data_IF_829096896153
#
_entry.id   IF_829096896153
#
_cell.length_a   1.000
_cell.length_b   1.000
_cell.length_c   1.000
_cell.angle_alpha   90.00
_cell.angle_beta   90.00
_cell.angle_gamma   90.00
#
_symmetry.space_group_name_H-M   'P 1'
#
loop_
_entity.id
_entity.type
_entity.pdbx_description
1 polymer ?
#
# COMPACT_ATOMS: atom_id res chain seq x y z
N UNK A 1 -112.60 -15.22 -37.77
CA UNK A 1 -113.48 -14.29 -37.80
C UNK A 1 -113.10 -13.22 -39.51
N UNK A 2 -112.11 -12.91 -38.99
CA UNK A 2 -110.95 -11.59 -39.89
C UNK A 2 -111.30 -12.54 -41.64
N UNK A 3 -110.79 -13.36 -42.06
CA UNK A 3 -111.10 -14.08 -43.14
C UNK A 3 -112.63 -14.31 -43.71
N UNK A 4 -113.46 -14.50 -42.80
CA UNK A 4 -115.26 -14.48 -43.08
C UNK A 4 -115.57 -13.36 -42.87
N UNK A 5 -115.40 -12.26 -42.26
CA UNK A 5 -115.72 -10.93 -42.49
C UNK A 5 -115.16 -9.93 -44.08
N UNK A 6 -114.03 -10.61 -44.29
CA UNK A 6 -113.24 -10.13 -45.41
C UNK A 6 -114.75 -10.86 -46.47
N UNK A 7 -114.98 -11.97 -46.66
CA UNK A 7 -115.74 -12.58 -47.56
C UNK A 7 -116.99 -12.14 -47.52
N UNK A 8 -117.69 -11.83 -46.51
CA UNK A 8 -118.70 -10.99 -46.28
C UNK A 8 -118.95 -9.60 -47.84
N UNK A 9 -117.70 -8.90 -47.14
CA UNK A 9 -116.99 -7.50 -47.63
C UNK A 9 -116.87 -7.59 -49.42
N UNK A 10 -116.28 -8.88 -50.03
CA UNK A 10 -116.15 -9.45 -51.06
C UNK A 10 -117.29 -9.30 -52.05
N UNK A 11 -118.19 -10.04 -50.69
CA UNK A 11 -119.60 -10.52 -51.53
C UNK A 11 -120.44 -9.11 -52.11
N UNK A 12 -120.49 -8.21 -50.79
CA UNK A 12 -121.21 -7.36 -50.75
C UNK A 12 -120.77 -6.32 -52.08
N UNK A 13 -119.07 -6.08 -52.35
CA UNK A 13 -118.42 -5.68 -53.60
C UNK A 13 -118.77 -6.00 -54.33
N UNK A 14 -118.83 -7.34 -54.64
CA UNK A 14 -118.36 -8.20 -56.16
C UNK A 14 -119.97 -8.36 -56.44
N UNK A 15 -120.68 -8.43 -55.51
CA UNK A 15 -122.62 -9.17 -55.86
C UNK A 15 -123.46 -7.46 -55.84
N UNK A 16 -122.61 -6.39 -55.77
CA UNK A 16 -124.00 -5.26 -55.22
C UNK A 16 -124.85 -5.37 -54.57
N UNK A 17 -124.83 -6.28 -53.15
CA UNK A 17 -125.81 -6.82 -52.07
C UNK A 17 -126.19 -5.53 -51.40
N UNK A 18 -127.59 -4.54 -51.17
CA UNK A 18 -128.08 -4.05 -50.63
C UNK A 18 -127.90 -4.31 -49.35
N UNK A 19 -127.24 -4.49 -48.18
CA UNK A 19 -127.22 -4.97 -47.16
C UNK A 19 -128.35 -3.82 -45.96
N UNK A 20 -128.87 -4.36 -45.54
CA UNK A 20 -129.88 -3.48 -44.47
C UNK A 20 -128.99 -2.56 -43.64
N UNK A 21 -129.42 -1.39 -42.84
CA UNK A 21 -128.35 -0.71 -41.95
C UNK A 21 -128.58 -1.19 -40.76
N UNK A 22 -129.43 -2.18 -40.27
CA UNK A 22 -128.72 -2.70 -39.26
C UNK A 22 -127.82 -3.78 -39.40
N UNK A 23 -127.99 -4.78 -40.11
CA UNK A 23 -126.92 -5.23 -40.52
C UNK A 23 -125.20 -5.14 -40.82
N UNK A 24 -125.38 -3.85 -41.58
CA UNK A 24 -124.17 -3.18 -41.92
C UNK A 24 -123.43 -2.42 -40.66
N UNK A 25 -124.42 -1.48 -39.81
CA UNK A 25 -123.58 -1.41 -38.30
C UNK A 25 -123.14 -2.69 -37.43
N UNK A 26 -124.05 -3.76 -37.18
CA UNK A 26 -123.29 -4.92 -36.80
C UNK A 26 -121.89 -5.06 -37.15
N UNK A 27 -121.97 -5.39 -38.71
CA UNK A 27 -120.47 -5.93 -39.32
C UNK A 27 -119.45 -5.16 -39.10
N UNK A 28 -119.84 -3.57 -39.06
CA UNK A 28 -119.05 -2.21 -38.68
C UNK A 28 -118.22 -2.98 -37.43
N UNK A 29 -119.02 -3.19 -36.52
CA UNK A 29 -118.72 -3.45 -34.84
C UNK A 29 -118.07 -4.11 -34.90
N UNK A 30 -118.49 -5.62 -35.74
CA UNK A 30 -117.45 -7.19 -35.69
C UNK A 30 -116.11 -6.93 -36.61
N UNK A 31 -115.82 -5.76 -37.41
CA UNK A 31 -114.98 -4.93 -37.82
C UNK A 31 -114.20 -4.65 -37.20
N UNK A 32 -114.43 -3.76 -36.23
CA UNK A 32 -113.61 -3.27 -35.36
C UNK A 32 -112.91 -3.67 -34.17
N UNK A 33 -114.21 -4.77 -33.88
CA UNK A 33 -113.72 -5.42 -32.36
C UNK A 33 -112.60 -6.46 -33.76
N UNK A 34 -112.70 -7.13 -34.59
CA UNK A 34 -111.71 -8.05 -35.29
C UNK A 34 -110.46 -7.23 -34.98
N UNK A 35 -110.31 -5.81 -35.84
CA UNK A 35 -109.40 -5.10 -35.80
C UNK A 35 -108.38 -4.89 -34.59
N UNK A 36 -109.32 -4.00 -33.55
CA UNK A 36 -108.93 -4.74 -32.16
C UNK A 36 -107.90 -5.96 -31.35
N UNK A 37 -108.79 -6.96 -32.08
CA UNK A 37 -108.13 -8.36 -31.82
C UNK A 37 -106.91 -8.68 -32.38
N UNK A 38 -106.96 -7.92 -33.45
CA UNK A 38 -106.01 -8.44 -34.70
C UNK A 38 -104.31 -7.68 -34.00
N UNK A 39 -104.67 -6.40 -33.74
CA UNK A 39 -103.91 -5.85 -33.20
C UNK A 39 -103.11 -5.53 -31.97
N UNK A 40 -104.48 -6.46 -31.21
CA UNK A 40 -103.67 -7.05 -29.48
C UNK A 40 -102.80 -8.55 -29.90
N UNK A 41 -103.15 -9.24 -31.02
CA UNK A 41 -102.68 -10.43 -31.22
C UNK A 41 -101.16 -10.10 -31.72
N UNK A 42 -100.87 -9.05 -32.64
CA UNK A 42 -99.55 -8.83 -33.41
C UNK A 42 -99.23 -8.37 -32.43
N UNK A 43 -99.64 -7.03 -31.45
CA UNK A 43 -98.13 -6.89 -29.83
C UNK A 43 -97.93 -8.20 -29.37
N UNK A 44 -99.15 -8.52 -28.77
CA UNK A 44 -98.83 -10.18 -27.95
C UNK A 44 -97.56 -10.97 -28.69
N UNK A 45 -98.00 -10.99 -30.23
CA UNK A 45 -96.72 -11.94 -31.19
C UNK A 45 -95.56 -11.26 -31.21
N UNK A 46 -95.44 -9.71 -31.31
CA UNK A 46 -94.05 -9.65 -31.45
C UNK A 46 -93.77 -9.30 -29.92
N UNK A 47 -94.42 -8.74 -28.65
CA UNK A 47 -93.63 -9.36 -27.75
C UNK A 47 -92.91 -10.63 -26.91
N UNK A 48 -93.57 -11.90 -27.93
CA UNK A 48 -93.40 -12.65 -27.49
C UNK A 48 -91.75 -13.18 -28.36
N UNK A 49 -92.18 -12.89 -29.96
CA UNK A 49 -90.74 -13.23 -30.86
C UNK A 49 -89.88 -11.65 -29.53
N UNK A 50 -89.73 -10.83 -29.34
CA UNK A 50 -88.70 -10.15 -28.28
C UNK A 50 -88.15 -11.01 -27.04
N UNK A 51 -88.96 -11.34 -26.61
CA UNK A 51 -88.77 -12.39 -25.45
C UNK A 51 -88.07 -13.34 -25.48
N UNK A 52 -88.34 -14.08 -27.02
CA UNK A 52 -87.67 -15.30 -26.82
C UNK A 52 -86.15 -15.21 -27.64
N UNK A 53 -86.02 -14.28 -27.96
CA UNK A 53 -84.74 -13.46 -28.56
C UNK A 53 -84.07 -13.31 -27.47
N UNK A 54 -84.24 -12.09 -26.49
CA UNK A 54 -83.77 -12.55 -25.47
C UNK A 54 -83.17 -13.55 -24.31
N UNK A 55 -84.16 -14.10 -24.54
CA UNK A 55 -83.75 -16.21 -23.68
C UNK A 55 -82.64 -16.55 -24.77
N UNK A 56 -82.73 -16.60 -26.13
CA UNK A 56 -81.87 -17.41 -26.57
C UNK A 56 -80.43 -16.25 -26.59
N UNK A 57 -80.58 -14.96 -26.74
CA UNK A 57 -79.00 -14.56 -26.39
C UNK A 57 -78.57 -14.55 -25.09
N UNK A 58 -79.33 -14.94 -23.78
CA UNK A 58 -79.27 -15.29 -22.90
C UNK A 58 -78.57 -16.50 -22.42
N UNK A 59 -79.11 -17.56 -23.42
CA UNK A 59 -78.16 -19.21 -23.43
C UNK A 59 -77.02 -18.92 -24.17
N UNK A 60 -76.76 -17.93 -25.23
CA UNK A 60 -74.93 -18.15 -25.65
C UNK A 60 -74.63 -16.91 -24.59
N UNK A 61 -75.03 -16.03 -24.41
CA UNK A 61 -74.15 -15.23 -23.14
C UNK A 61 -73.74 -16.13 -22.14
N UNK A 62 -74.62 -17.15 -21.34
CA UNK A 62 -73.98 -17.80 -20.02
C UNK A 62 -73.59 -19.42 -20.55
N UNK A 63 -73.18 -19.58 -21.67
CA UNK A 63 -72.11 -20.50 -22.45
C UNK A 63 -71.17 -19.70 -22.72
N UNK A 64 -71.08 -18.47 -22.56
CA UNK A 64 -69.84 -17.58 -22.84
C UNK A 64 -69.31 -17.30 -22.14
N UNK A 65 -70.33 -16.83 -20.82
CA UNK A 65 -69.61 -17.49 -19.05
C UNK A 65 -68.86 -18.23 -18.94
N UNK A 66 -69.37 -19.17 -19.06
CA UNK A 66 -69.04 -20.88 -19.22
C UNK A 66 -67.46 -21.01 -19.85
N UNK A 67 -67.46 -20.72 -21.09
CA UNK A 67 -66.65 -20.74 -21.89
C UNK A 67 -65.45 -19.71 -21.14
N UNK A 68 -65.63 -18.65 -20.06
CA UNK A 68 -64.32 -18.15 -19.94
C UNK A 68 -64.15 -16.83 -20.80
N UNK A 69 -64.90 -16.17 -21.57
CA UNK A 69 -64.50 -15.27 -21.98
C UNK A 69 -63.73 -14.23 -21.73
N UNK A 70 -63.39 -13.32 -22.52
CA UNK A 70 -62.69 -11.82 -21.85
C UNK A 70 -64.17 -10.96 -21.01
N UNK A 71 -63.48 -11.00 -19.54
CA UNK A 71 -64.65 -10.00 -18.58
C UNK A 71 -65.27 -9.03 -19.40
N UNK A 72 -64.15 -8.38 -20.19
CA UNK A 72 -64.62 -6.73 -20.54
C UNK A 72 -65.87 -6.49 -21.54
N UNK A 73 -66.23 -8.19 -22.77
CA UNK A 73 -67.04 -7.65 -23.44
C UNK A 73 -68.14 -8.31 -22.88
N UNK A 74 -67.78 -9.28 -21.91
CA UNK A 74 -69.15 -10.41 -21.40
C UNK A 74 -69.70 -8.87 -20.59
N UNK A 75 -69.19 -7.93 -19.47
CA UNK A 75 -69.80 -6.66 -19.03
C UNK A 75 -70.57 -6.16 -19.93
N UNK A 76 -70.04 -5.21 -20.97
CA UNK A 76 -70.86 -4.76 -21.84
C UNK A 76 -72.36 -5.37 -22.45
N UNK A 77 -71.97 -6.68 -22.95
CA UNK A 77 -73.11 -7.18 -23.58
C UNK A 77 -73.74 -7.60 -22.32
N UNK A 78 -73.57 -8.22 -21.19
CA UNK A 78 -74.46 -8.03 -20.41
C UNK A 78 -75.63 -6.75 -19.97
N UNK A 79 -74.88 -5.45 -20.06
CA UNK A 79 -75.57 -4.57 -19.06
C UNK A 79 -76.14 -3.99 -21.13
N UNK A 80 -76.47 -4.54 -21.58
CA UNK A 80 -76.94 -4.13 -23.01
C UNK A 80 -77.83 -5.14 -22.88
N UNK A 81 -77.39 -6.24 -22.70
CA UNK A 81 -78.60 -7.08 -22.13
C UNK A 81 -79.66 -6.72 -21.72
N UNK A 82 -79.13 -6.16 -20.27
CA UNK A 82 -80.39 -5.97 -19.61
C UNK A 82 -81.09 -4.65 -19.39
N UNK A 83 -80.76 -3.75 -20.34
CA UNK A 83 -81.14 -2.57 -20.73
C UNK A 83 -82.33 -2.98 -21.61
N UNK A 84 -82.32 -3.94 -22.65
CA UNK A 84 -83.25 -4.21 -23.31
C UNK A 84 -84.28 -5.26 -22.44
N UNK A 85 -84.18 -6.33 -21.96
CA UNK A 85 -84.64 -6.88 -20.93
C UNK A 85 -85.57 -6.06 -20.11
N UNK A 86 -84.91 -4.61 -19.82
CA UNK A 86 -85.86 -4.04 -18.50
C UNK A 86 -87.51 -3.87 -19.23
N UNK A 87 -87.19 -3.29 -20.76
CA UNK A 87 -88.48 -2.93 -21.07
C UNK A 87 -89.26 -4.35 -21.03
N UNK A 88 -88.79 -5.22 -21.00
CA UNK A 88 -90.21 -6.80 -21.13
C UNK A 88 -89.96 -7.57 -19.84
N UNK A 89 -89.55 -6.62 -18.30
CA UNK A 89 -89.63 -7.18 -17.24
C UNK A 89 -90.45 -8.03 -16.83
N UNK A 90 -92.05 -7.75 -17.23
CA UNK A 90 -93.27 -9.06 -16.99
C UNK A 90 -93.46 -9.66 -17.60
N UNK A 91 -92.47 -9.85 -18.55
CA UNK A 91 -92.93 -11.13 -19.67
C UNK A 91 -91.71 -12.06 -19.70
N UNK A 92 -90.79 -11.95 -19.18
CA UNK A 92 -89.91 -12.65 -18.91
C UNK A 92 -89.78 -13.81 -17.97
N UNK A 93 -88.88 -14.51 -18.35
CA UNK A 93 -89.31 -15.69 -17.11
C UNK A 93 -88.38 -15.33 -15.82
N UNK A 94 -89.61 -15.44 -14.50
CA UNK A 94 -89.23 -15.62 -13.33
C UNK A 94 -87.62 -15.69 -12.92
N UNK A 95 -86.96 -14.56 -12.29
CA UNK A 95 -85.34 -14.47 -11.53
C UNK A 95 -84.76 -14.81 -13.13
N UNK A 96 -84.74 -14.62 -14.09
CA UNK A 96 -83.73 -14.48 -15.42
C UNK A 96 -82.37 -13.15 -14.99
N UNK A 97 -83.78 -12.07 -14.38
CA UNK A 97 -82.69 -10.67 -14.28
C UNK A 97 -81.64 -10.82 -13.25
N UNK A 98 -82.21 -11.46 -12.46
CA UNK A 98 -81.48 -11.86 -10.69
C UNK A 98 -80.68 -13.09 -11.66
N UNK A 99 -80.81 -13.90 -12.13
CA UNK A 99 -79.22 -14.85 -12.72
C UNK A 99 -78.10 -13.90 -13.80
N UNK A 100 -78.76 -12.92 -14.79
CA UNK A 100 -77.78 -12.26 -15.41
C UNK A 100 -77.14 -10.97 -14.16
N UNK A 101 -77.56 -10.07 -13.43
CA UNK A 101 -77.31 -9.45 -12.58
C UNK A 101 -76.33 -10.29 -11.29
N UNK A 102 -76.04 -11.54 -11.14
CA UNK A 102 -75.51 -12.08 -10.26
C UNK A 102 -74.25 -12.78 -11.51
N UNK A 103 -74.57 -12.65 -12.79
CA UNK A 103 -73.49 -12.90 -13.62
C UNK A 103 -72.47 -11.31 -14.35
N UNK A 104 -72.92 -10.69 -13.69
CA UNK A 104 -72.66 -9.14 -14.37
C UNK A 104 -71.48 -9.17 -13.10
N UNK A 105 -72.11 -9.34 -11.86
CA UNK A 105 -71.05 -9.45 -10.53
C UNK A 105 -70.14 -9.83 -10.49
N UNK A 106 -70.19 -11.20 -10.86
CA UNK A 106 -69.06 -12.30 -10.75
C UNK A 106 -68.20 -11.38 -11.80
N UNK A 107 -68.46 -11.54 -12.86
CA UNK A 107 -67.52 -11.06 -13.85
C UNK A 107 -67.08 -9.22 -13.43
N UNK A 108 -67.34 -8.93 -13.17
CA UNK A 108 -66.90 -7.31 -12.47
C UNK A 108 -65.30 -7.64 -11.18
N UNK A 109 -66.42 -8.71 -10.40
CA UNK A 109 -65.39 -9.41 -9.66
C UNK A 109 -64.36 -10.27 -10.18
N UNK A 110 -64.37 -10.73 -11.02
CA UNK A 110 -63.43 -12.13 -11.68
C UNK A 110 -62.13 -10.57 -12.59
N UNK A 111 -62.70 -9.05 -13.24
CA UNK A 111 -62.09 -8.40 -13.85
C UNK A 111 -61.23 -7.79 -12.43
N UNK A 112 -61.84 -7.30 -11.59
CA UNK A 112 -61.21 -6.30 -10.62
C UNK A 112 -59.91 -7.47 -9.85
N UNK A 113 -60.08 -8.34 -9.37
CA UNK A 113 -59.45 -9.62 -9.18
C UNK A 113 -58.16 -9.86 -10.10
N UNK A 114 -58.50 -10.11 -11.08
CA UNK A 114 -57.15 -9.46 -12.35
C UNK A 114 -56.39 -8.14 -12.36
N UNK A 115 -56.68 -7.38 -12.22
CA UNK A 115 -56.23 -5.84 -12.41
C UNK A 115 -55.42 -5.90 -10.76
N UNK A 116 -56.19 -6.29 -9.77
CA UNK A 116 -55.30 -5.66 -8.74
C UNK A 116 -53.98 -6.67 -8.22
N UNK A 117 -54.22 -8.25 -9.09
CA UNK A 117 -53.46 -9.17 -9.29
C UNK A 117 -52.10 -8.56 -9.90
N UNK A 118 -52.44 -8.12 -11.20
CA UNK A 118 -51.79 -7.73 -12.35
C UNK A 118 -50.62 -6.12 -11.61
N UNK A 119 -51.86 -5.11 -11.25
CA UNK A 119 -50.76 -4.07 -10.27
C UNK A 119 -50.33 -4.49 -8.92
N UNK A 120 -50.51 -5.55 -8.33
CA UNK A 120 -49.75 -5.70 -7.11
C UNK A 120 -48.55 -6.65 -7.41
N UNK A 121 -48.52 -7.49 -8.78
CA UNK A 121 -47.33 -7.96 -9.10
C UNK A 121 -46.36 -6.83 -10.27
N UNK A 122 -46.80 -5.83 -10.60
CA UNK A 122 -45.82 -4.82 -11.39
C UNK A 122 -45.70 -3.66 -10.27
N UNK A 123 -45.89 -3.39 -9.12
CA UNK A 123 -45.38 -2.97 -8.13
C UNK A 123 -44.59 -3.41 -7.39
N UNK A 124 -45.05 -4.85 -6.83
CA UNK A 124 -43.69 -5.63 -6.13
C UNK A 124 -42.70 -5.87 -7.05
N UNK A 125 -42.47 -6.17 -8.53
CA UNK A 125 -41.76 -6.31 -9.21
C UNK A 125 -40.76 -4.95 -9.18
N UNK A 126 -41.46 -3.58 -9.69
CA UNK A 126 -41.02 -2.38 -9.44
C UNK A 126 -40.15 -2.06 -8.48
N UNK A 127 -40.90 -2.45 -7.21
CA UNK A 127 -40.19 -2.25 -5.49
C UNK A 127 -38.96 -3.35 -5.63
N UNK A 128 -38.93 -4.24 -6.27
CA UNK A 128 -37.24 -5.09 -6.02
C UNK A 128 -36.41 -4.59 -7.06
N UNK A 129 -36.97 -3.96 -8.06
CA UNK A 129 -36.13 -3.54 -8.83
C UNK A 129 -35.46 -1.99 -8.27
N UNK A 130 -35.91 -1.39 -7.88
CA UNK A 130 -35.62 0.08 -7.11
C UNK A 130 -35.04 -0.34 -5.94
N UNK A 131 -35.29 -1.18 -5.55
CA UNK A 131 -34.60 -1.95 -4.20
C UNK A 131 -33.26 -2.14 -4.82
N UNK A 132 -32.95 -3.07 -5.89
CA UNK A 132 -31.79 -3.48 -5.78
C UNK A 132 -30.71 -2.30 -6.73
N UNK A 133 -31.42 -1.66 -7.09
CA UNK A 133 -30.82 -0.21 -7.93
C UNK A 133 -30.03 0.61 -6.75
N UNK A 134 -31.07 0.67 -5.80
CA UNK A 134 -31.05 1.82 -4.53
C UNK A 134 -29.53 0.85 -3.78
N UNK A 135 -29.64 -0.53 -3.44
CA UNK A 135 -28.57 -1.36 -2.76
C UNK A 135 -27.37 -1.17 -3.53
N UNK A 136 -27.24 -1.17 -5.25
CA UNK A 136 -25.94 -1.29 -5.98
C UNK A 136 -25.47 0.35 -5.77
N UNK A 137 -26.04 1.07 -5.95
CA UNK A 137 -25.85 2.69 -5.69
C UNK A 137 -25.46 2.84 -4.45
N UNK A 138 -25.69 2.22 -3.27
CA UNK A 138 -24.91 2.78 -1.81
C UNK A 138 -23.93 1.50 -1.78
N UNK A 139 -24.20 0.70 -2.43
CA UNK A 139 -22.44 -0.19 -2.43
C UNK A 139 -21.40 0.13 -3.01
N UNK A 140 -21.67 1.05 -4.48
CA UNK A 140 -20.94 2.22 -4.80
C UNK A 140 -20.15 3.39 -4.66
N UNK A 141 -21.34 3.91 -4.13
CA UNK A 141 -20.82 5.15 -3.12
C UNK A 141 -20.03 4.80 -1.91
N UNK A 142 -20.25 3.32 -1.50
CA UNK A 142 -19.18 3.30 -0.15
C UNK A 142 -17.97 2.72 -0.69
N UNK A 143 -17.60 2.03 -2.27
CA UNK A 143 -16.60 1.64 -2.94
C UNK A 143 -15.87 3.20 -2.82
N UNK A 144 -16.42 4.03 -3.13
CA UNK A 144 -15.69 5.45 -3.78
C UNK A 144 -15.00 5.97 -2.16
N UNK A 145 -16.19 6.25 -1.54
CA UNK A 145 -16.09 6.64 -0.09
C UNK A 145 -14.11 5.80 0.62
N UNK A 146 -14.29 4.44 0.41
CA UNK A 146 -12.73 3.46 0.84
C UNK A 146 -12.02 4.47 -0.02
N UNK A 147 -12.15 4.52 -1.15
CA UNK A 147 -11.00 4.28 -2.23
C UNK A 147 -10.60 6.15 -1.90
N UNK A 148 -11.27 6.87 -1.69
CA UNK A 148 -10.40 8.11 -1.27
C UNK A 148 -10.59 8.17 -0.30
N UNK A 149 -10.13 7.51 0.90
CA UNK A 149 -10.00 7.74 2.17
C UNK A 149 -8.88 6.79 2.31
N UNK A 150 -8.25 5.28 1.66
CA UNK A 150 -7.11 5.22 0.94
C UNK A 150 -6.30 6.15 0.41
N UNK A 151 -6.58 6.87 -0.25
CA UNK A 151 -5.55 7.73 -1.44
C UNK A 151 -5.36 8.86 -0.37
N UNK A 152 -6.16 9.31 1.33
CA UNK A 152 -5.98 10.12 1.96
C UNK A 152 -4.94 9.63 2.55
N UNK A 153 -4.99 8.14 3.02
CA UNK A 153 -3.85 7.38 3.97
C UNK A 153 -2.71 7.66 3.09
N UNK A 154 -2.34 7.69 1.90
CA UNK A 154 -1.43 7.00 0.71
C UNK A 154 -0.79 8.61 0.96
N UNK A 155 -1.21 9.49 0.73
CA UNK A 155 -0.69 11.43 0.93
C UNK A 155 -0.23 11.63 2.17
N UNK A 156 -0.80 11.08 3.27
CA UNK A 156 -0.54 11.06 4.62
C UNK A 156 0.66 10.59 4.77
N UNK A 157 0.95 9.01 4.18
CA UNK A 157 2.29 8.45 4.21
C UNK A 157 3.28 8.78 3.13
N UNK A 158 2.94 9.65 1.93
CA UNK A 158 3.87 10.31 1.10
C UNK A 158 4.62 11.67 1.88
N UNK A 159 3.71 12.26 2.82
CA UNK A 159 4.41 12.93 3.83
C UNK A 159 5.00 12.72 5.30
N UNK A 160 4.57 11.24 4.89
CA UNK A 160 5.36 10.40 6.69
C UNK A 160 4.68 11.38 7.60
N UNK A 161 3.61 11.38 7.87
CA UNK A 161 2.26 11.51 8.87
C UNK A 161 2.07 10.20 9.31
N UNK A 162 3.27 8.93 9.75
CA UNK A 162 2.41 7.93 10.21
C UNK A 162 1.78 7.73 11.35
N UNK A 163 1.66 9.23 12.26
CA UNK A 163 0.93 8.73 13.33
C UNK A 163 -0.64 8.75 13.02
N UNK A 164 -0.94 10.04 12.18
CA UNK A 164 -2.26 10.39 11.60
C UNK A 164 -2.90 9.48 10.72
N UNK A 165 -2.02 8.60 9.83
CA UNK A 165 -2.44 7.58 8.89
C UNK A 165 -3.09 6.46 9.74
N UNK A 166 -1.98 6.43 10.88
CA UNK A 166 -2.42 5.20 11.42
C UNK A 166 -3.75 4.67 12.14
N UNK A 167 -3.78 6.50 12.61
CA UNK A 167 -5.10 6.82 13.65
C UNK A 167 -6.18 6.22 12.54
N UNK A 168 -6.35 7.16 11.39
CA UNK A 168 -7.25 7.19 10.32
C UNK A 168 -7.47 5.48 9.71
N UNK A 169 -6.53 4.66 9.32
CA UNK A 169 -6.50 3.56 9.19
C UNK A 169 -7.24 2.55 10.31
N UNK A 170 -7.06 2.98 11.56
CA UNK A 170 -7.89 2.81 13.20
C UNK A 170 -9.05 3.03 12.50
N UNK A 171 -9.72 4.00 13.05
CA UNK A 171 -10.91 4.77 12.85
C UNK A 171 -12.26 4.05 12.00
N UNK A 172 -11.23 3.93 10.53
CA UNK A 172 -11.91 3.38 9.14
C UNK A 172 -11.95 1.49 9.31
N UNK A 173 -11.48 0.88 10.13
CA UNK A 173 -11.29 -0.32 10.53
C UNK A 173 -12.80 -0.47 11.21
N UNK A 174 -12.68 0.36 12.39
CA UNK A 174 -14.28 0.51 13.65
C UNK A 174 -15.57 0.82 12.20
N UNK A 175 -15.49 1.64 11.49
CA UNK A 175 -16.73 2.27 11.12
C UNK A 175 -16.65 1.41 9.16
N UNK A 176 -16.02 0.64 8.52
CA UNK A 176 -16.39 0.39 7.48
C UNK A 176 -15.67 -0.81 6.87
N UNK A 177 -14.68 -1.20 7.48
CA UNK A 177 -14.29 -2.44 6.71
C UNK A 177 -14.60 -3.45 6.80
N UNK A 178 -15.38 -4.17 8.25
CA UNK A 178 -15.91 -5.32 8.45
C UNK A 178 -17.06 -5.59 8.02
N UNK A 179 -17.85 -4.43 7.47
CA UNK A 179 -19.24 -4.90 6.84
C UNK A 179 -19.36 -5.47 5.41
N UNK A 180 -18.85 -6.69 5.29
CA UNK A 180 -19.58 -7.66 4.47
C UNK A 180 -18.75 -7.47 2.97
N UNK A 181 -17.90 -6.53 2.51
CA UNK A 181 -17.26 -6.47 1.17
C UNK A 181 -15.74 -5.93 1.47
N UNK A 182 -14.99 -6.70 2.76
CA UNK A 182 -13.76 -6.65 3.06
C UNK A 182 -13.04 -7.24 2.32
N UNK A 183 -12.90 -8.43 1.62
CA UNK A 183 -12.11 -9.70 0.66
C UNK A 183 -11.66 -8.09 -0.39
N UNK A 184 -12.27 -7.06 -1.38
CA UNK A 184 -11.55 -6.61 -1.97
C UNK A 184 -9.96 -5.82 -1.85
N UNK A 185 -10.84 -4.98 -0.21
CA UNK A 185 -9.87 -4.03 0.15
C UNK A 185 -8.97 -4.29 1.60
N UNK A 186 -8.99 -5.74 1.52
CA UNK A 186 -7.79 -6.50 2.76
C UNK A 186 -6.52 -6.55 2.04
N UNK A 187 -6.51 -6.96 0.76
CA UNK A 187 -4.93 -7.08 0.39
C UNK A 187 -4.34 -5.35 0.72
N UNK A 188 -5.13 -4.26 -0.17
CA UNK A 188 -4.84 -2.61 0.09
C UNK A 188 -4.73 -2.18 1.37
N UNK A 189 -5.53 -2.95 2.56
CA UNK A 189 -5.51 -2.21 3.85
C UNK A 189 -4.18 -3.16 4.40
N UNK A 190 -3.68 -4.34 4.53
CA UNK A 190 -2.52 -5.15 4.82
C UNK A 190 -1.58 -4.69 4.17
N UNK A 191 -1.37 -4.06 2.79
CA UNK A 191 -0.35 -3.22 2.23
C UNK A 191 0.20 -1.64 2.94
N UNK A 192 -1.45 -1.83 3.07
CA UNK A 192 -0.97 0.09 4.11
C UNK A 192 -0.43 -0.09 5.68
N UNK A 193 -1.23 -1.38 6.15
CA UNK A 193 -0.91 -1.05 7.48
C UNK A 193 1.39 -1.73 7.57
N UNK A 194 1.43 -2.29 6.71
CA UNK A 194 2.70 -3.13 6.38
C UNK A 194 3.60 -1.69 6.10
N UNK A 195 3.42 -0.82 5.25
CA UNK A 195 4.25 0.82 5.20
C UNK A 195 4.19 1.54 6.17
N UNK A 196 3.08 1.21 6.88
CA UNK A 196 2.95 1.95 8.04
C UNK A 196 4.05 1.77 9.34
N UNK A 197 3.88 0.53 9.45
CA UNK A 197 5.21 -0.17 10.22
C UNK A 197 6.61 0.24 9.75
N UNK A 198 6.60 -0.47 8.75
CA UNK A 198 7.98 0.04 8.58
C UNK A 198 8.35 1.83 8.31
N UNK A 199 7.43 2.58 8.10
CA UNK A 199 8.23 3.89 8.60
C UNK A 199 8.13 4.34 9.61
N UNK A 200 7.39 3.56 10.91
CA UNK A 200 7.54 3.72 12.40
C UNK A 200 8.94 3.74 12.92
N UNK A 201 9.35 1.95 12.09
CA UNK A 201 10.60 1.33 12.68
C UNK A 201 11.68 2.42 12.39
N UNK A 202 11.74 2.53 11.17
CA UNK A 202 12.56 3.52 9.99
C UNK A 202 12.56 5.17 11.10
N UNK A 203 11.42 5.30 11.56
CA UNK A 203 11.58 7.02 12.04
C UNK A 203 11.66 6.56 13.56
N UNK A 204 11.73 5.57 14.08
CA UNK A 204 12.28 5.33 15.54
C UNK A 204 13.54 5.14 15.85
N UNK A 205 14.60 4.38 14.72
CA UNK A 205 16.15 4.60 14.24
C UNK A 205 16.37 5.47 14.08
N UNK A 206 15.87 6.32 13.02
CA UNK A 206 16.24 7.90 13.03
C UNK A 206 16.17 8.59 13.88
N UNK A 207 15.08 8.59 15.35
CA UNK A 207 15.42 9.30 16.63
C UNK A 207 15.84 9.07 17.72
N UNK A 208 16.66 7.45 17.43
CA UNK A 208 17.75 7.16 18.03
C UNK A 208 19.00 7.58 17.56
N UNK A 209 19.38 7.19 16.22
CA UNK A 209 20.48 7.97 15.90
C UNK A 209 20.50 9.57 16.41
N UNK A 210 19.19 10.50 16.03
CA UNK A 210 19.14 11.84 16.00
C UNK A 210 20.01 12.25 17.13
N UNK A 211 19.52 11.71 18.79
CA UNK A 211 19.64 11.32 19.72
C UNK A 211 21.24 11.17 20.11
N UNK A 212 21.79 10.22 19.51
CA UNK A 212 23.11 9.38 20.03
C UNK A 212 23.82 10.38 19.14
N UNK A 213 23.45 11.40 17.86
CA UNK A 213 24.97 12.26 17.50
C UNK A 213 24.38 13.69 18.17
N UNK A 214 23.60 13.60 18.34
CA UNK A 214 23.35 15.41 19.90
C UNK A 214 24.10 14.74 21.25
N UNK A 215 23.70 13.58 21.43
CA UNK A 215 24.96 13.49 23.08
C UNK A 215 26.23 13.78 22.69
N UNK A 216 27.19 13.19 20.98
CA UNK A 216 27.90 13.10 20.56
C UNK A 216 28.52 14.22 20.58
N UNK A 217 28.06 15.10 19.87
CA UNK A 217 28.00 16.41 19.83
C UNK A 217 28.34 17.42 21.31
N UNK A 218 27.28 16.89 22.61
CA UNK A 218 27.64 17.17 23.95
C UNK A 218 28.88 16.95 24.69
N UNK A 219 29.26 15.49 23.96
CA UNK A 219 30.13 14.76 24.83
C UNK A 219 31.87 15.21 24.18
N UNK A 220 31.75 15.84 23.16
CA UNK A 220 32.67 16.37 22.24
C UNK A 220 32.88 15.06 21.43
N UNK A 221 33.80 15.46 20.19
CA UNK A 221 34.34 14.80 18.89
C UNK A 221 36.02 14.81 19.68
N UNK A 222 36.22 13.30 19.89
CA UNK A 222 37.48 12.93 19.84
C UNK A 222 38.29 12.00 18.48
N UNK A 223 39.40 11.78 18.61
CA UNK A 223 39.99 10.68 17.66
C UNK A 223 39.76 9.41 17.56
N UNK A 224 39.06 8.53 19.13
CA UNK A 224 38.66 7.61 19.53
C UNK A 224 37.17 7.25 18.39
N UNK A 225 36.46 8.47 18.56
CA UNK A 225 35.32 8.18 18.86
C UNK A 225 34.59 8.76 17.44
N UNK A 226 35.56 9.39 16.44
CA UNK A 226 35.01 10.22 15.64
C UNK A 226 34.66 9.19 14.07
N UNK A 227 35.44 7.89 14.00
CA UNK A 227 35.38 7.23 13.30
C UNK A 227 33.76 7.06 13.08
N UNK A 228 33.59 6.67 13.94
CA UNK A 228 31.96 6.11 14.25
C UNK A 228 30.93 6.83 13.86
N UNK A 229 31.29 8.05 14.13
CA UNK A 229 30.42 9.11 14.80
C UNK A 229 30.75 10.07 12.94
N UNK A 230 31.50 9.91 12.27
CA UNK A 230 30.95 10.64 10.92
C UNK A 230 30.26 9.54 10.02
N UNK A 231 30.34 7.86 10.08
CA UNK A 231 30.15 6.75 9.50
C UNK A 231 28.63 6.75 9.86
N UNK A 232 27.84 7.45 11.32
CA UNK A 232 26.67 7.34 11.73
C UNK A 232 25.81 8.82 10.96
N UNK A 233 26.90 10.23 11.16
CA UNK A 233 26.57 11.23 10.39
C UNK A 233 26.38 10.86 9.14
N UNK A 234 27.16 10.24 8.50
CA UNK A 234 26.99 10.57 6.81
C UNK A 234 25.51 9.46 6.42
N UNK A 235 25.46 8.43 7.36
CA UNK A 235 23.78 7.07 7.41
C UNK A 235 22.97 8.11 7.55
N UNK A 236 23.06 9.28 8.54
CA UNK A 236 21.78 9.59 9.28
C UNK A 236 21.16 10.78 7.84
N UNK A 237 22.63 11.58 7.53
CA UNK A 237 22.03 12.98 6.53
C UNK A 237 21.44 12.19 5.20
N UNK A 238 22.34 11.03 4.62
CA UNK A 238 21.52 10.48 3.64
C UNK A 238 20.26 9.69 3.96
N UNK A 239 19.86 9.38 4.89
CA UNK A 239 18.48 8.55 5.64
C UNK A 239 17.36 9.38 5.40
N UNK A 240 17.99 10.71 5.95
CA UNK A 240 16.91 11.90 6.32
C UNK A 240 16.70 12.78 5.17
N UNK A 241 17.38 11.97 4.21
CA UNK A 241 17.26 13.48 2.76
C UNK A 241 15.62 12.23 2.15
N UNK A 242 16.05 11.33 2.01
CA UNK A 242 15.15 9.85 1.86
C UNK A 242 13.39 9.99 2.83
N UNK A 243 13.17 10.61 3.99
CA UNK A 243 12.58 10.74 4.26
C UNK A 243 11.60 11.70 4.07
N UNK A 244 9.90 12.06 4.58
CA UNK A 244 9.58 13.25 4.06
C UNK A 244 9.34 14.10 5.12
N UNK A 245 8.58 15.46 4.42
CA UNK A 245 8.77 17.05 5.10
C UNK A 245 8.44 16.35 6.36
N UNK A 246 7.73 16.41 7.01
CA UNK A 246 7.09 15.88 8.42
C UNK A 246 7.98 14.93 9.61
N UNK A 247 8.36 14.15 9.01
CA UNK A 247 9.48 13.71 9.49
C UNK A 247 10.51 14.45 10.03
N UNK A 248 11.06 14.98 8.44
CA UNK A 248 11.62 15.83 8.34
C UNK A 248 11.77 16.76 9.70
N UNK A 249 11.21 17.72 9.45
CA UNK A 249 10.77 18.47 10.59
C UNK A 249 11.28 17.84 12.16
N UNK A 250 10.35 17.01 12.52
CA UNK A 250 11.08 16.38 13.94
C UNK A 250 11.94 15.98 14.14
N UNK A 251 12.58 15.20 13.26
CA UNK A 251 13.94 14.70 13.34
C UNK A 251 15.30 16.18 13.34
N UNK A 252 14.56 17.43 12.69
CA UNK A 252 14.71 18.68 12.79
C UNK A 252 15.11 19.17 14.17
N UNK A 253 14.07 19.25 14.96
CA UNK A 253 14.26 19.38 16.27
C UNK A 253 14.33 18.89 17.21
N UNK A 254 14.95 17.31 17.13
CA UNK A 254 15.76 16.68 17.78
C UNK A 254 17.23 17.00 17.73
N UNK A 255 18.08 16.99 15.98
CA UNK A 255 18.96 17.30 15.84
C UNK A 255 19.14 18.22 15.11
N UNK A 256 19.22 20.05 15.33
CA UNK A 256 19.04 20.92 14.20
C UNK A 256 19.79 21.22 13.55
N UNK A 257 21.40 20.62 13.60
CA UNK A 257 22.68 20.80 12.47
C UNK A 257 23.19 19.39 12.59
N UNK A 258 23.05 18.71 11.50
CA UNK A 258 23.94 17.46 11.30
C UNK A 258 24.93 17.87 10.20
N UNK A 259 25.37 18.73 9.57
CA UNK A 259 26.49 19.31 8.63
C UNK A 259 26.96 19.74 9.75
N UNK A 260 26.67 20.41 10.75
CA UNK A 260 27.94 20.78 11.79
C UNK A 260 28.84 19.70 12.67
N UNK A 261 28.07 18.62 12.58
CA UNK A 261 28.68 17.28 13.48
C UNK A 261 29.79 17.13 12.05
N UNK A 262 29.54 16.83 10.41
CA UNK A 262 30.20 16.74 9.74
C UNK A 262 31.35 17.52 9.66
N UNK A 263 31.43 18.61 9.71
CA UNK A 263 32.20 20.05 9.44
C UNK A 263 33.21 19.55 10.92
N UNK A 264 32.58 19.50 11.79
CA UNK A 264 33.66 19.54 12.88
C UNK A 264 34.30 18.43 12.63
N UNK A 265 33.94 16.99 12.48
CA UNK A 265 34.61 15.95 11.87
C UNK A 265 35.53 16.39 11.21
N UNK A 266 35.51 17.42 9.79
CA UNK A 266 36.37 17.28 9.20
C UNK A 266 37.65 18.53 9.39
N UNK A 267 37.26 19.04 10.13
CA UNK A 267 38.29 20.00 11.00
C UNK A 267 39.27 18.92 11.59
N UNK A 268 38.43 18.19 12.70
CA UNK A 268 39.76 16.96 13.49
C UNK A 268 40.59 16.19 12.67
N UNK A 269 40.35 16.31 11.36
CA UNK A 269 40.69 15.23 10.25
C UNK A 269 41.58 16.03 9.78
N UNK A 270 41.70 17.37 9.76
CA UNK A 270 42.58 18.55 8.90
C UNK A 270 43.92 18.51 9.79
N UNK A 271 43.36 19.01 11.17
CA UNK A 271 44.22 19.65 12.40
C UNK A 271 45.18 18.54 12.47
N UNK A 272 44.43 16.87 12.74
CA UNK A 272 45.19 15.83 12.58
C UNK A 272 46.30 15.59 11.50
N UNK A 273 46.03 15.91 10.24
CA UNK A 273 46.72 15.56 8.75
C UNK A 273 47.88 16.75 8.85
N UNK A 274 47.51 17.85 9.53
CA UNK A 274 48.18 18.58 9.80
C UNK A 274 49.45 18.70 10.59
N UNK A 275 49.41 17.75 11.73
CA UNK A 275 50.14 17.25 12.85
C UNK A 275 50.77 16.18 11.87
N UNK A 276 50.41 15.50 11.68
CA UNK A 276 50.91 13.98 11.03
C UNK A 276 52.21 14.95 9.98
N UNK A 277 51.88 15.52 9.09
CA UNK A 277 52.54 16.48 8.12
C UNK A 277 53.50 17.17 8.87
N UNK A 278 53.92 17.93 10.18
CA UNK A 278 54.70 17.94 10.60
C UNK A 278 55.25 17.35 11.06
N UNK A 279 55.10 16.31 11.97
CA UNK A 279 56.05 15.43 12.37
C UNK A 279 56.73 14.56 11.60
N UNK A 280 56.10 14.48 10.27
CA UNK A 280 56.46 13.77 8.98
C UNK A 280 58.03 14.52 8.71
N UNK A 281 57.82 15.86 8.73
CA UNK A 281 58.69 16.78 7.81
C UNK A 281 59.93 16.71 9.45
N UNK A 282 59.43 17.19 10.62
CA UNK A 282 60.47 16.87 11.65
C UNK A 282 61.31 15.20 11.75
N UNK A 283 60.77 13.97 11.64
CA UNK A 283 61.22 12.61 10.97
C UNK A 283 62.44 13.11 10.50
N UNK A 284 61.79 13.66 8.89
CA UNK A 284 62.92 13.89 7.96
C UNK A 284 64.13 14.52 8.28
N UNK A 285 64.22 15.66 9.08
CA UNK A 285 65.09 16.32 9.52
C UNK A 285 65.89 15.13 10.48
N UNK A 286 65.04 15.06 11.10
CA UNK A 286 66.10 14.85 12.31
C UNK A 286 66.38 12.81 11.40
N UNK A 287 66.48 12.37 10.78
CA UNK A 287 66.82 11.09 9.55
C UNK A 287 68.01 11.91 8.59
N UNK A 288 67.72 13.05 8.35
CA UNK A 288 68.91 13.66 6.96
C UNK A 288 69.02 13.22 6.41
N UNK A 289 69.87 13.89 5.27
CA UNK A 289 70.21 13.30 4.01
C UNK A 289 71.16 12.32 3.93
N UNK A 290 72.04 12.18 4.65
CA UNK A 290 73.97 11.70 4.68
C UNK A 290 73.22 9.85 5.41
N UNK A 291 74.39 9.04 5.04
CA UNK A 291 73.83 7.69 5.87
C UNK A 291 74.16 7.84 6.97
N UNK A 292 74.36 8.51 7.97
CA UNK A 292 74.64 8.44 9.45
C UNK A 292 72.83 9.92 9.84
N UNK A 293 71.95 9.10 11.17
CA UNK A 293 71.43 10.07 11.36
C UNK A 293 71.78 10.89 11.72
N UNK A 294 70.86 12.13 12.26
CA UNK A 294 71.57 13.86 12.72
C UNK A 294 71.11 13.94 14.36
N UNK A 295 70.45 13.30 14.45
CA UNK A 295 69.77 13.55 15.62
C UNK A 295 68.88 12.25 16.28
N UNK A 296 69.52 10.87 16.51
CA UNK A 296 68.94 9.57 16.47
C UNK A 296 67.92 9.44 18.01
N UNK A 297 67.54 10.12 19.19
CA UNK A 297 66.99 10.27 19.93
C UNK A 297 65.90 10.94 19.67
N UNK A 298 65.48 12.06 18.87
CA UNK A 298 64.94 12.94 18.62
C UNK A 298 63.61 12.30 17.37
N UNK A 299 64.48 11.37 16.46
CA UNK A 299 64.11 10.30 15.27
C UNK A 299 62.98 9.18 16.02
N UNK A 300 63.65 8.59 17.37
CA UNK A 300 62.99 7.36 18.10
C UNK A 300 61.54 8.27 18.81
N UNK A 301 61.55 9.30 19.31
CA UNK A 301 60.43 10.04 20.02
C UNK A 301 59.39 10.52 18.91
N UNK A 302 59.86 10.69 18.02
CA UNK A 302 58.90 11.35 16.65
C UNK A 302 58.59 9.95 16.21
N UNK A 303 58.82 8.72 15.59
CA UNK A 303 58.60 7.88 15.27
C UNK A 303 57.49 7.46 16.43
N UNK A 304 57.39 7.21 17.60
CA UNK A 304 56.28 7.03 18.66
C UNK A 304 55.40 7.38 19.11
N UNK A 305 55.53 9.33 18.44
CA UNK A 305 54.16 10.40 18.09
C UNK A 305 53.26 9.79 17.13
N UNK A 306 54.05 10.09 16.25
CA UNK A 306 53.34 9.58 14.74
C UNK A 306 52.54 7.97 14.09
N UNK A 307 53.11 6.45 14.93
CA UNK A 307 52.65 5.45 15.03
C UNK A 307 50.92 5.64 16.09
N UNK A 308 50.85 6.07 16.68
CA UNK A 308 49.91 6.17 17.58
C UNK A 308 48.94 6.87 16.74
N UNK A 309 49.03 8.10 16.21
CA UNK A 309 48.67 8.82 15.53
C UNK A 309 48.08 8.79 13.69
N UNK A 310 48.90 7.54 13.18
CA UNK A 310 48.61 6.80 12.11
C UNK A 310 47.43 5.38 12.37
N UNK A 311 47.49 4.46 13.65
CA UNK A 311 46.83 4.12 14.05
C UNK A 311 45.02 4.31 13.92
N UNK A 312 44.87 5.80 15.00
CA UNK A 312 44.10 6.46 15.28
C UNK A 312 43.56 6.75 14.24
N UNK A 313 44.20 7.73 12.96
CA UNK A 313 43.71 8.30 11.89
C UNK A 313 43.30 7.18 10.95
N UNK A 314 43.95 5.94 10.56
CA UNK A 314 43.44 4.46 10.10
C UNK A 314 42.01 3.98 10.51
N UNK A 315 41.75 4.00 11.83
CA UNK A 315 40.60 3.33 12.17
C UNK A 315 39.73 4.61 12.09
N UNK A 316 39.58 5.99 11.95
CA UNK A 316 39.27 6.81 11.52
C UNK A 316 38.78 7.09 9.84
N UNK A 317 39.09 6.00 9.02
CA UNK A 317 38.71 5.44 7.40
C UNK A 317 39.45 6.99 6.73
N UNK A 318 40.36 7.64 7.33
CA UNK A 318 41.10 8.78 6.60
C UNK A 318 42.05 7.99 5.37
N UNK A 319 41.94 8.44 4.25
CA UNK A 319 42.06 8.17 3.10
C UNK A 319 43.64 8.33 2.67
N UNK A 320 44.50 7.87 2.43
CA UNK A 320 46.42 8.50 2.06
C UNK A 320 47.08 8.16 3.11
N UNK A 321 46.47 7.14 3.96
CA UNK A 321 47.93 7.05 5.14
C UNK A 321 49.13 6.09 4.61
N UNK A 322 49.05 5.56 3.34
CA UNK A 322 49.53 4.44 2.86
C UNK A 322 51.34 4.79 2.78
N UNK A 323 51.63 6.03 1.89
CA UNK A 323 52.69 6.82 2.21
C UNK A 323 53.68 7.09 3.41
N UNK A 324 52.56 7.80 4.52
CA UNK A 324 52.50 7.55 5.67
C UNK A 324 53.81 6.27 6.40
N UNK A 325 52.92 5.53 6.48
CA UNK A 325 53.15 4.16 7.11
C UNK A 325 54.09 3.76 6.36
N UNK A 326 54.93 3.33 4.88
CA UNK A 326 55.44 3.20 3.75
C UNK A 326 56.97 4.06 4.45
N UNK A 327 56.91 5.49 4.33
CA UNK A 327 57.89 6.34 4.99
C UNK A 327 58.32 6.27 6.07
N UNK A 328 57.44 5.54 7.56
CA UNK A 328 57.79 5.81 9.21
C UNK A 328 58.32 4.19 9.29
N UNK A 329 57.62 3.04 8.25
CA UNK A 329 58.71 1.97 8.47
C UNK A 329 60.10 1.58 7.71
N UNK A 330 60.41 2.45 6.72
CA UNK A 330 62.13 2.80 6.12
C UNK A 330 62.62 3.96 6.97
N UNK A 331 62.00 5.15 8.02
CA UNK A 331 62.43 5.27 8.93
C UNK A 331 63.03 4.45 9.97
N UNK A 332 61.97 3.32 10.48
CA UNK A 332 61.89 2.47 11.83
C UNK A 332 63.44 1.34 11.30
N UNK A 333 63.41 0.91 10.05
CA UNK A 333 64.29 -0.14 9.74
C UNK A 333 65.62 0.90 9.89
N UNK A 334 65.48 2.24 9.23
CA UNK A 334 67.46 2.57 9.65
C UNK A 334 67.35 3.03 10.93
N UNK A 335 66.55 3.65 11.52
CA UNK A 335 66.92 4.06 12.95
C UNK A 335 67.23 2.57 13.82
N UNK A 336 66.50 1.64 13.64
CA UNK A 336 67.07 0.50 14.12
C UNK A 336 68.04 0.31 13.90
N UNK A 337 68.79 0.13 12.33
CA UNK A 337 70.03 -0.11 12.05
C UNK A 337 71.07 0.74 12.57
N UNK A 338 70.74 2.04 12.86
CA UNK A 338 72.01 2.74 13.29
C UNK A 338 71.79 2.59 15.19
N UNK A 339 70.62 2.18 15.49
CA UNK A 339 70.43 1.68 17.05
C UNK A 339 71.51 0.87 17.58
N UNK A 340 71.16 -0.20 16.69
CA UNK A 340 72.24 -1.42 16.31
C UNK A 340 73.55 -1.29 16.66
N UNK A 341 74.26 -0.36 15.32
CA UNK A 341 75.19 -0.22 14.99
C UNK A 341 75.80 0.96 16.84
N UNK A 342 75.31 1.84 17.06
CA UNK A 342 75.63 2.49 18.14
C UNK A 342 75.81 1.53 19.50
N UNK A 343 74.95 0.55 19.76
CA UNK A 343 74.69 -0.25 20.75
C UNK A 343 75.88 -1.61 20.71
N UNK A 344 76.35 -1.75 19.25
CA UNK A 344 78.01 -2.79 19.12
C UNK A 344 78.90 -1.56 19.02
N UNK A 345 79.09 -0.50 18.65
CA UNK A 345 80.41 0.53 19.15
C UNK A 345 80.75 0.60 19.98
N UNK A 346 79.09 1.34 21.26
CA UNK A 346 79.31 1.23 22.77
C UNK A 346 79.68 0.21 23.09
N UNK A 347 79.33 -1.40 22.77
CA UNK A 347 79.63 -2.68 23.71
C UNK A 347 81.10 -2.62 23.40
N UNK A 348 81.77 -2.21 22.09
CA UNK A 348 83.38 -2.64 21.90
C UNK A 348 83.91 -1.11 22.40
N UNK A 349 83.59 -0.28 22.80
CA UNK A 349 83.96 0.71 23.71
C UNK A 349 84.11 0.68 25.09
N UNK A 350 83.06 -0.43 25.66
CA UNK A 350 82.95 -0.67 26.91
C UNK A 350 83.83 -1.99 27.75
N UNK A 351 84.18 -2.39 26.37
CA UNK A 351 85.23 -3.73 26.98
C UNK A 351 86.21 -3.65 27.39
N UNK A 352 86.31 -3.58 28.98
CA UNK A 352 87.62 -4.05 29.75
C UNK A 352 88.63 -5.20 29.37
N UNK A 353 87.89 -6.56 28.35
CA UNK A 353 88.69 -7.68 28.80
C UNK A 353 88.75 -7.84 26.89
N UNK A 354 89.93 -8.24 26.07
CA UNK A 354 90.48 -8.64 24.99
C UNK A 354 88.98 -9.95 24.46
N UNK A 355 88.75 -10.98 25.69
CA UNK A 355 88.31 -12.01 25.29
C UNK A 355 86.63 -11.34 25.16
N UNK A 356 86.15 -10.23 25.61
CA UNK A 356 84.81 -9.66 25.42
C UNK A 356 84.90 -8.54 24.34
N UNK A 357 85.99 -8.04 23.95
CA UNK A 357 86.50 -7.19 22.80
C UNK A 357 86.33 -8.14 21.70
N UNK A 358 86.99 -9.63 21.51
CA UNK A 358 86.80 -10.44 20.48
C UNK A 358 85.46 -10.85 20.27
N UNK A 359 84.87 -11.13 21.14
CA UNK A 359 83.56 -11.61 20.96
C UNK A 359 82.26 -10.40 20.46
N UNK A 360 82.77 -9.42 20.53
CA UNK A 360 81.62 -7.96 20.70
C UNK A 360 82.14 -8.09 18.99
N UNK A 361 83.10 -7.76 18.59
CA UNK A 361 84.26 -7.62 17.53
C UNK A 361 83.72 -8.57 16.54
N UNK A 362 83.17 -10.04 17.45
CA UNK A 362 82.74 -11.01 16.40
C UNK A 362 80.76 -11.33 16.02
N UNK A 363 80.35 -10.59 16.92
CA UNK A 363 78.75 -9.86 17.27
C UNK A 363 79.13 -8.82 15.70
N UNK A 364 79.62 -7.93 15.99
CA UNK A 364 79.74 -6.61 14.88
C UNK A 364 79.77 -7.05 13.58
N UNK A 365 80.56 -7.86 12.81
CA UNK A 365 80.99 -8.22 11.92
C UNK A 365 80.22 -9.67 11.25
N UNK A 366 79.57 -11.11 11.94
CA UNK A 366 78.24 -10.82 11.71
C UNK A 366 77.19 -10.16 11.11
N UNK A 367 77.00 -9.14 12.07
CA UNK A 367 75.56 -8.62 11.77
C UNK A 367 76.04 -7.10 10.26
N UNK A 368 77.05 -7.07 10.00
CA UNK A 368 77.76 -6.03 9.34
C UNK A 368 78.10 -6.92 7.70
N UNK A 369 77.02 -7.06 6.52
CA UNK A 369 77.53 -7.76 5.11
C UNK A 369 78.20 -6.65 4.50
N UNK A 370 78.75 -5.41 4.81
CA UNK A 370 79.49 -4.49 4.10
C UNK A 370 80.79 -5.39 3.49
N UNK A 371 80.61 -5.29 2.53
CA UNK A 371 82.41 -5.63 2.06
C UNK A 371 83.63 -4.81 2.34
N UNK A 372 83.40 -3.98 3.09
CA UNK A 372 84.62 -3.16 3.35
C UNK A 372 85.68 -3.42 4.29
N UNK A 373 87.10 -3.28 3.47
CA UNK A 373 88.44 -3.31 3.78
C UNK A 373 88.33 -3.61 5.81
N UNK A 374 87.87 -2.79 6.21
CA UNK A 374 88.24 -3.18 7.89
C UNK A 374 87.15 -4.49 8.16
N UNK A 375 86.07 -4.72 7.65
CA UNK A 375 85.55 -5.65 7.49
C UNK A 375 86.20 -7.03 7.64
N UNK A 376 86.44 -7.20 6.44
CA UNK A 376 87.62 -7.91 6.23
C UNK A 376 88.83 -8.66 7.29
N UNK A 377 89.71 -7.09 7.88
CA UNK A 377 90.19 -7.41 8.34
C UNK A 377 90.24 -7.81 10.29
N UNK A 378 88.65 -7.41 10.02
CA UNK A 378 87.87 -8.19 11.58
C UNK A 378 87.71 -9.41 11.21
N UNK A 379 87.30 -9.66 10.40
CA UNK A 379 86.90 -11.03 9.98
C UNK A 379 88.37 -12.38 10.28
N UNK A 380 89.68 -11.98 9.82
CA UNK A 380 90.81 -12.09 10.02
C UNK A 380 90.91 -12.02 11.25
N UNK A 381 91.18 -11.11 11.63
CA UNK A 381 91.43 -11.14 13.41
C UNK A 381 89.99 -12.12 14.23
N UNK A 382 89.19 -12.22 13.97
CA UNK A 382 88.30 -13.15 14.87
C UNK A 382 88.53 -14.43 14.37
N UNK A 383 89.01 -14.84 13.09
CA UNK A 383 89.63 -16.36 12.58
C UNK A 383 90.87 -16.64 13.56
N UNK A 384 91.51 -15.66 13.61
CA UNK A 384 92.90 -15.78 14.34
C UNK A 384 92.39 -15.62 15.80
N UNK A 385 91.78 -15.35 16.70
CA UNK A 385 91.23 -15.22 17.21
C UNK A 385 91.96 -16.26 18.99
N UNK A 386 91.20 -17.69 18.09
CA UNK A 386 91.60 -18.69 19.44
C UNK A 386 93.59 -18.73 19.85
N UNK A 387 94.11 -18.24 18.55
CA UNK A 387 95.86 -18.01 18.88
C UNK A 387 96.24 -16.85 19.04
N UNK A 388 95.68 -15.54 19.18
CA UNK A 388 95.58 -14.16 19.93
C UNK A 388 95.50 -14.64 21.48
N UNK A 389 94.29 -15.37 21.71
CA UNK A 389 93.78 -16.07 23.37
C UNK A 389 95.39 -16.61 23.68
N UNK A 390 95.67 -17.26 23.27
CA UNK A 390 96.89 -18.48 23.53
C UNK A 390 98.45 -17.81 23.52
N UNK A 391 98.61 -15.95 22.77
CA UNK A 391 100.35 -15.73 22.70
C UNK A 391 100.73 -15.30 24.29
N UNK A 392 102.02 -15.24 24.67
CA UNK A 392 102.56 -14.92 25.50
C UNK A 392 102.68 -13.29 25.46
N UNK A 393 102.48 -12.41 26.76
CA UNK A 393 102.15 -11.37 26.79
C UNK A 393 103.41 -9.94 25.95
N UNK A 394 105.00 -10.82 25.78
CA UNK A 394 105.42 -10.02 24.96
C UNK A 394 105.70 -10.19 24.22
N UNK A 395 104.95 -10.67 23.19
CA UNK A 395 104.83 -10.20 21.81
C UNK A 395 103.87 -9.80 21.48
N UNK A 396 102.88 -9.15 22.17
CA UNK A 396 101.83 -7.97 22.25
C UNK A 396 102.12 -6.84 22.05
N UNK A 397 102.29 -5.80 21.34
CA UNK A 397 101.81 -4.31 21.52
C UNK A 397 101.48 -3.96 22.59
N UNK A 398 102.36 -2.82 23.30
CA UNK A 398 101.96 -2.28 24.17
C UNK A 398 100.42 -1.90 25.05
N UNK A 399 99.64 -1.43 23.74
CA UNK A 399 98.63 -1.24 24.41
C UNK A 399 97.28 -2.46 24.10
N UNK A 400 97.96 -3.36 23.73
CA UNK A 400 96.98 -4.64 23.70
C UNK A 400 97.33 -5.64 24.93
N UNK A 401 98.87 -5.12 25.21
CA UNK A 401 99.06 -6.11 26.57
C UNK A 401 98.33 -4.83 27.52
N UNK A 402 97.92 -3.89 27.58
CA UNK A 402 97.04 -3.33 28.75
C UNK A 402 95.49 -3.89 29.04
N UNK A 403 94.86 -4.25 27.31
CA UNK A 403 93.58 -4.89 27.52
C UNK A 403 93.26 -6.05 28.06
N UNK A 404 94.41 -6.97 28.07
CA UNK A 404 94.82 -8.20 29.07
C UNK A 404 94.59 -8.14 30.82
N UNK A 405 95.01 -7.07 31.13
CA UNK A 405 95.00 -6.83 32.36
C UNK A 405 93.68 -5.81 33.09
N UNK A 406 92.73 -6.31 33.63
CA UNK A 406 91.21 -5.78 34.19
C UNK A 406 92.36 -4.80 35.11
N UNK A 407 92.85 -3.70 34.47
CA UNK A 407 93.22 -2.14 35.34
C UNK A 407 92.00 -1.02 34.75
N UNK A 408 91.33 -0.92 35.93
CA UNK A 408 90.25 -0.04 36.21
C UNK A 408 90.99 1.33 36.14
N UNK A 409 90.77 2.04 34.52
CA UNK A 409 91.32 3.32 34.89
C UNK A 409 90.27 4.09 35.95
N UNK A 410 91.26 4.47 36.64
CA UNK A 410 91.20 5.83 37.92
C UNK A 410 91.19 6.95 37.04
#
# INVERSE_FOLDING_TARGET
CINTLAKIRTLERDHQLSLTEQVQNSIHSLENWAGELATAHEAEAAIKSNTQQLITQWEVLSESIQNGKSPVVLISSLNDWLERANNFAEHLPAGLIDEVNSALKLSRSRLTRRYVLLLSTWIAGFLVLAGAIFYAYRIQELKSEARRNFQEIRSLLEIWDTEVAAQKLSSDNKNYILTEKSSEFLDEYSEIKKLIQEQREKNAQLRTEANYMQQALKSGINLSNYAEINTHAKAYIQAVSQVGSKAHEELRKLCPDPALILSTCQKITEENRTQLFNLRIELKKSLGSNEKISDLPNAINTIEKIRPLILSLSIAGVKDLDEANAEIDRANIRITSESNALSQIQSLTQCTDLKLYLNALGSLTKNNTASSHLNKCAQTIINHSPKILTLPRSVLAPHMGAMWDNIPNT
#
